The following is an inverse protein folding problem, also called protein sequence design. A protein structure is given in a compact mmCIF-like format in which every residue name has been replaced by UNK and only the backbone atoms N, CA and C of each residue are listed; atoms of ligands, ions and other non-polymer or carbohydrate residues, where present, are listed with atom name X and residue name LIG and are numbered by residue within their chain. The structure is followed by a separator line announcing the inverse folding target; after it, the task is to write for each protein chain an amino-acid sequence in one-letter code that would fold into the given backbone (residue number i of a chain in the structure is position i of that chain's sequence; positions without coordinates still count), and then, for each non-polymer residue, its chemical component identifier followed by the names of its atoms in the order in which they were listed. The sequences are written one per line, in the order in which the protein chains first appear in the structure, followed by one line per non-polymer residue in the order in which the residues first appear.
data_IF_998486771979
#
_entry.id   IF_998486771979
#
_cell.length_a   1.000
_cell.length_b   1.000
_cell.length_c   1.000
_cell.angle_alpha   90.00
_cell.angle_beta   90.00
_cell.angle_gamma   90.00
#
_symmetry.space_group_name_H-M   'P 1'
#
loop_
_entity.id
_entity.type
_entity.pdbx_description
1 polymer ?
#
# COMPACT_ATOMS: atom_id res chain seq x y z
N UNK A 1 29.79 -6.69 6.27
CA UNK A 1 29.36 -7.94 5.01
C UNK A 1 28.82 -6.63 3.76
N UNK A 2 29.36 -6.96 2.44
CA UNK A 2 29.53 -5.93 1.43
C UNK A 2 28.36 -5.69 0.91
N UNK A 3 26.97 -6.62 1.17
CA UNK A 3 25.66 -6.50 0.45
C UNK A 3 24.51 -7.24 1.24
N UNK A 4 24.33 -6.57 2.73
CA UNK A 4 23.58 -7.42 3.36
C UNK A 4 22.33 -7.11 3.02
N UNK A 5 21.48 -8.50 2.83
CA UNK A 5 19.95 -8.55 2.41
C UNK A 5 19.07 -8.83 4.06
N UNK A 6 17.53 -8.49 3.48
CA UNK A 6 17.18 -8.67 5.03
C UNK A 6 16.82 -10.09 5.31
N UNK A 7 16.93 -11.45 4.22
CA UNK A 7 17.04 -12.44 4.86
C UNK A 7 18.27 -12.11 6.01
N UNK A 8 19.54 -11.80 5.72
CA UNK A 8 20.86 -12.19 7.09
C UNK A 8 20.21 -11.08 7.59
N UNK A 9 19.57 -9.89 7.97
CA UNK A 9 19.01 -9.53 8.93
C UNK A 9 18.28 -10.40 10.08
N UNK A 10 17.62 -10.82 9.51
CA UNK A 10 16.79 -12.19 9.91
C UNK A 10 16.84 -13.23 10.46
N UNK A 11 18.11 -13.46 9.95
CA UNK A 11 19.03 -14.68 10.39
C UNK A 11 19.91 -14.38 11.59
N UNK A 12 20.36 -12.90 11.76
CA UNK A 12 21.40 -12.58 12.68
C UNK A 12 20.70 -11.87 14.16
N UNK A 13 19.51 -11.30 13.95
CA UNK A 13 18.89 -10.29 14.98
C UNK A 13 17.58 -11.13 15.20
N UNK A 14 16.85 -11.78 14.61
CA UNK A 14 15.31 -12.29 15.14
C UNK A 14 15.40 -13.17 16.25
N UNK A 15 16.87 -13.94 16.21
CA UNK A 15 16.88 -14.98 17.80
C UNK A 15 16.92 -13.91 18.90
N UNK A 16 17.71 -13.02 19.29
CA UNK A 16 17.47 -12.13 19.86
C UNK A 16 16.43 -11.00 20.43
N UNK A 17 15.87 -10.73 19.32
CA UNK A 17 14.63 -10.19 19.15
C UNK A 17 13.41 -10.85 19.73
N UNK A 18 13.29 -12.26 19.38
CA UNK A 18 12.35 -13.08 20.38
C UNK A 18 12.76 -13.12 22.11
N UNK A 19 13.61 -12.88 22.20
CA UNK A 19 14.00 -12.42 23.89
C UNK A 19 13.31 -11.50 24.60
N UNK A 20 13.06 -10.30 24.12
CA UNK A 20 12.29 -9.06 24.34
C UNK A 20 11.13 -8.97 23.78
N UNK A 21 10.72 -9.54 22.59
CA UNK A 21 9.60 -8.98 22.02
C UNK A 21 8.62 -10.51 21.20
N UNK A 22 7.84 -10.15 21.50
CA UNK A 22 6.63 -11.46 21.14
C UNK A 22 5.77 -10.67 19.42
N UNK A 23 6.24 -11.36 18.77
CA UNK A 23 5.65 -11.10 17.58
C UNK A 23 4.01 -12.22 17.40
N UNK A 24 3.39 -11.29 16.61
CA UNK A 24 2.17 -11.83 16.43
C UNK A 24 2.47 -12.73 15.32
N UNK A 25 1.57 -14.00 15.32
CA UNK A 25 1.53 -15.34 14.33
C UNK A 25 1.82 -15.06 13.23
N UNK A 26 1.08 -13.97 12.52
CA UNK A 26 1.59 -13.21 10.90
C UNK A 26 3.34 -13.08 10.86
N UNK A 27 3.40 -11.65 11.70
CA UNK A 27 5.07 -11.34 11.59
C UNK A 27 5.88 -12.89 12.15
N UNK A 28 5.26 -13.82 12.57
CA UNK A 28 6.60 -14.72 13.14
C UNK A 28 6.52 -15.83 11.66
N UNK A 29 4.99 -15.87 11.15
CA UNK A 29 5.46 -16.72 9.76
C UNK A 29 5.93 -16.07 8.85
N UNK A 30 5.83 -14.39 8.87
CA UNK A 30 6.44 -13.54 7.47
C UNK A 30 7.91 -14.03 7.67
N UNK A 31 8.56 -13.69 9.07
CA UNK A 31 9.86 -13.87 9.34
C UNK A 31 10.60 -15.25 9.39
N UNK A 32 9.82 -16.13 9.92
CA UNK A 32 10.17 -18.03 9.36
C UNK A 32 10.47 -17.94 7.94
N UNK A 33 9.20 -17.35 7.10
CA UNK A 33 9.45 -17.18 5.68
C UNK A 33 10.73 -16.88 4.79
N UNK A 34 10.97 -15.71 5.22
CA UNK A 34 11.92 -15.04 4.77
C UNK A 34 13.23 -15.71 5.02
N UNK A 35 13.48 -16.10 6.54
CA UNK A 35 14.98 -17.10 6.68
C UNK A 35 15.18 -18.18 5.99
N UNK A 36 14.08 -18.81 5.88
CA UNK A 36 13.94 -20.19 4.78
C UNK A 36 14.09 -20.13 3.15
N UNK A 37 13.62 -18.58 3.27
CA UNK A 37 13.63 -18.79 1.33
C UNK A 37 14.86 -18.96 0.48
N UNK A 38 14.86 -19.49 -0.33
CA UNK A 38 16.15 -19.82 -1.28
C UNK A 38 16.86 -20.25 -0.80
N UNK A 39 16.84 -21.29 0.70
CA UNK A 39 18.06 -22.40 1.19
C UNK A 39 17.39 -23.83 1.06
N UNK A 40 16.55 -24.10 0.58
CA UNK A 40 16.40 -25.38 0.28
C UNK A 40 15.44 -26.06 0.94
N UNK A 41 15.05 -25.64 2.53
CA UNK A 41 13.83 -25.71 3.48
C UNK A 41 12.86 -25.55 2.82
N UNK A 42 12.47 -25.46 1.59
CA UNK A 42 11.12 -25.71 0.50
C UNK A 42 11.53 -26.69 -0.70
N UNK A 43 12.56 -27.41 -0.56
CA UNK A 43 12.70 -28.14 -1.65
C UNK A 43 13.38 -27.47 -2.57
N UNK A 44 14.10 -27.92 -3.58
CA UNK A 44 14.84 -27.39 -5.13
C UNK A 44 13.94 -27.91 -6.60
N UNK A 45 14.69 -27.68 -7.29
CA UNK A 45 14.46 -27.82 -8.89
C UNK A 45 15.68 -28.53 -9.14
N UNK A 46 16.39 -29.70 -9.78
CA UNK A 46 16.98 -30.10 -10.51
C UNK A 46 17.26 -29.93 -12.18
N UNK A 47 18.17 -29.25 -12.46
CA UNK A 47 18.00 -29.13 -14.07
C UNK A 47 19.65 -29.85 -14.26
N UNK A 48 19.12 -30.54 -15.95
CA UNK A 48 20.95 -31.45 -15.97
C UNK A 48 20.66 -31.13 -17.36
N UNK A 49 21.35 -30.58 -18.10
CA UNK A 49 21.47 -30.00 -19.60
C UNK A 49 22.01 -31.56 -20.13
N UNK A 50 21.27 -31.75 -20.90
CA UNK A 50 21.17 -33.36 -21.72
C UNK A 50 22.40 -33.46 -22.29
N UNK A 51 22.84 -32.09 -22.88
CA UNK A 51 24.35 -32.23 -24.07
C UNK A 51 25.63 -32.20 -23.24
N UNK A 52 25.71 -31.70 -21.93
CA UNK A 52 27.34 -31.48 -21.30
C UNK A 52 26.83 -32.00 -19.76
N UNK A 53 25.89 -32.91 -19.33
CA UNK A 53 25.99 -33.35 -17.69
C UNK A 53 25.82 -31.84 -16.68
N UNK A 54 25.72 -30.58 -17.24
CA UNK A 54 25.88 -29.61 -16.07
C UNK A 54 24.90 -29.93 -15.41
N UNK A 55 24.85 -29.45 -13.70
CA UNK A 55 23.84 -29.74 -13.00
C UNK A 55 23.67 -28.24 -12.47
N UNK A 56 22.44 -27.79 -12.37
CA UNK A 56 21.77 -26.59 -11.84
C UNK A 56 20.77 -26.86 -10.52
N UNK A 57 21.04 -26.74 -9.44
CA UNK A 57 19.98 -26.65 -8.08
C UNK A 57 19.55 -25.23 -8.10
N UNK A 58 18.35 -25.18 -8.16
CA UNK A 58 17.46 -23.75 -7.94
C UNK A 58 16.42 -23.91 -6.86
N UNK A 59 17.12 -23.86 -5.64
CA UNK A 59 16.58 -24.02 -4.10
C UNK A 59 14.96 -22.62 -4.32
N UNK A 60 13.77 -23.57 -3.81
CA UNK A 60 12.30 -22.91 -3.96
C UNK A 60 12.37 -21.82 -3.08
N UNK A 61 11.21 -20.81 -3.58
CA UNK A 61 11.14 -19.78 -2.63
C UNK A 61 9.89 -19.85 -1.51
N UNK A 62 10.08 -19.11 -0.67
CA UNK A 62 8.87 -19.03 0.40
C UNK A 62 7.67 -18.46 -0.05
N UNK A 63 7.42 -17.78 -1.69
CA UNK A 63 6.27 -17.29 -1.88
C UNK A 63 5.54 -16.04 -1.07
N UNK A 64 6.42 -15.56 0.18
CA UNK A 64 5.37 -15.03 0.82
C UNK A 64 5.50 -13.63 0.28
N UNK A 65 4.24 -12.29 -0.15
CA UNK A 65 4.08 -11.50 -0.14
C UNK A 65 5.46 -10.49 0.35
N UNK A 66 5.68 -10.73 1.91
CA UNK A 66 6.14 -9.64 2.57
C UNK A 66 8.30 -10.14 2.11
N UNK A 67 8.34 -11.56 1.67
CA UNK A 67 9.89 -11.98 1.19
C UNK A 67 10.28 -10.79 0.00
N UNK A 68 11.61 -10.00 0.33
CA UNK A 68 12.35 -9.19 -1.05
C UNK A 68 12.64 -10.08 -1.97
N UNK A 69 12.89 -11.12 -2.22
CA UNK A 69 13.08 -12.43 -3.12
C UNK A 69 12.42 -12.84 -3.73
N UNK A 70 10.74 -12.77 -3.36
CA UNK A 70 9.89 -13.33 -4.27
C UNK A 70 8.82 -12.50 -5.38
N UNK A 71 9.42 -11.66 -5.19
CA UNK A 71 8.01 -10.99 -5.37
C UNK A 71 8.24 -10.30 -7.28
N UNK A 72 9.04 -10.69 -8.13
CA UNK A 72 9.73 -10.49 -8.98
C UNK A 72 8.53 -10.86 -10.44
N UNK A 73 8.55 -12.34 -9.82
CA UNK A 73 7.70 -13.00 -10.92
C UNK A 73 6.06 -12.61 -10.71
N UNK A 74 5.68 -12.79 -9.54
CA UNK A 74 4.10 -12.38 -9.31
C UNK A 74 4.08 -10.85 -9.59
N UNK A 75 4.88 -9.53 -9.23
CA UNK A 75 4.74 -8.02 -10.10
C UNK A 75 4.83 -8.35 -11.41
N UNK A 76 5.64 -9.06 -12.20
CA UNK A 76 5.49 -8.68 -13.61
C UNK A 76 4.17 -9.62 -14.03
N UNK A 77 3.50 -10.80 -13.76
CA UNK A 77 2.75 -11.44 -14.27
C UNK A 77 1.02 -10.50 -13.72
N UNK A 78 0.84 -9.79 -12.74
CA UNK A 78 0.02 -8.92 -12.10
C UNK A 78 -0.14 -7.55 -13.38
N UNK A 79 1.51 -6.82 -13.77
CA UNK A 79 1.25 -5.86 -14.31
C UNK A 79 0.91 -6.42 -15.66
N UNK A 80 1.06 -7.88 -16.16
CA UNK A 80 0.65 -8.60 -17.48
C UNK A 80 -1.16 -8.43 -17.77
N UNK A 81 -1.69 -8.61 -16.51
CA UNK A 81 -3.01 -8.82 -16.38
C UNK A 81 -3.23 -7.84 -16.50
N UNK A 82 -2.81 -6.70 -16.04
CA UNK A 82 -3.60 -5.56 -16.08
C UNK A 82 -3.20 -4.62 -17.17
N UNK A 83 -2.41 -4.56 -17.99
CA UNK A 83 -2.31 -4.54 -19.23
C UNK A 83 -4.08 -4.01 -19.83
N UNK A 84 -4.88 -4.95 -20.00
CA UNK A 84 -6.19 -5.53 -20.28
C UNK A 84 -6.84 -4.88 -20.00
N UNK A 85 -6.67 -3.77 -18.64
CA UNK A 85 -8.15 -3.15 -17.75
C UNK A 85 -7.18 -1.81 -18.50
N UNK A 86 -6.25 -1.63 -19.01
CA UNK A 86 -5.86 -0.18 -18.88
C UNK A 86 -6.11 0.64 -20.75
N UNK A 87 -6.78 1.27 -20.62
CA UNK A 87 -7.26 2.38 -21.89
C UNK A 87 -6.28 3.32 -21.94
N UNK A 88 -6.28 3.25 -23.83
CA UNK A 88 -5.05 4.48 -24.41
C UNK A 88 -5.86 5.67 -23.91
N UNK A 89 -5.86 6.62 -22.44
CA UNK A 89 -6.10 7.71 -21.95
C UNK A 89 -4.85 8.76 -21.36
N UNK A 90 -5.66 9.68 -20.72
CA UNK A 90 -4.66 10.48 -19.57
C UNK A 90 -5.32 9.65 -18.42
N UNK A 91 -4.06 9.48 -17.75
CA UNK A 91 -4.38 9.10 -15.82
C UNK A 91 -3.65 10.10 -14.76
N UNK A 92 -4.34 10.58 -13.91
CA UNK A 92 -4.21 11.39 -12.97
C UNK A 92 -3.71 9.92 -11.53
N UNK A 93 -2.41 10.86 -11.16
CA UNK A 93 -2.03 10.14 -9.85
C UNK A 93 -2.29 10.85 -8.41
N UNK A 94 -3.76 10.20 -7.71
CA UNK A 94 -4.17 10.88 -6.40
C UNK A 94 -3.53 10.06 -5.03
N UNK A 95 -3.23 10.67 -4.53
CA UNK A 95 -2.76 10.21 -3.24
C UNK A 95 -3.70 10.51 -2.54
N UNK A 96 -4.39 9.75 -1.60
CA UNK A 96 -5.62 9.44 -0.36
C UNK A 96 -4.59 9.33 1.27
N UNK A 97 -4.17 10.33 1.97
CA UNK A 97 -3.00 10.02 3.39
C UNK A 97 -4.58 10.52 4.33
N UNK A 98 -4.29 9.79 5.38
CA UNK A 98 -4.87 10.81 6.57
C UNK A 98 -3.88 10.99 7.46
N UNK A 99 -3.88 11.99 8.81
CA UNK A 99 -3.05 12.38 9.87
C UNK A 99 -2.64 11.21 10.50
N UNK A 100 -1.36 11.27 10.94
CA UNK A 100 -0.89 10.12 11.82
C UNK A 100 -1.47 10.44 13.08
N UNK A 101 -2.19 11.02 13.46
CA UNK A 101 -2.74 10.97 14.79
C UNK A 101 -3.79 9.71 14.90
N UNK A 102 -4.66 9.24 13.59
CA UNK A 102 -4.80 8.01 13.80
C UNK A 102 -4.07 6.77 13.28
N UNK A 103 -3.19 7.19 13.26
CA UNK A 103 -1.86 5.52 13.15
C UNK A 103 -2.63 4.73 14.45
N UNK A 104 -2.34 5.14 15.26
CA UNK A 104 -2.68 4.11 16.71
C UNK A 104 -4.10 3.16 16.43
N UNK A 105 -5.14 4.08 16.09
CA UNK A 105 -6.50 3.02 16.19
C UNK A 105 -6.31 2.05 14.44
N UNK A 106 -5.62 2.74 13.61
CA UNK A 106 -5.60 2.26 12.52
C UNK A 106 -4.92 0.77 12.44
N UNK A 107 -3.64 1.37 13.14
CA UNK A 107 -2.57 -0.49 13.77
C UNK A 107 -3.38 -0.94 14.17
N UNK A 108 -4.60 -0.56 15.14
CA UNK A 108 -5.09 -1.72 15.94
C UNK A 108 -6.52 -2.87 15.35
N UNK A 109 -6.61 -1.83 14.02
CA UNK A 109 -8.57 -2.33 13.18
C UNK A 109 -7.63 -2.21 11.84
N UNK A 110 -7.03 -2.92 11.59
CA UNK A 110 -6.18 -2.76 9.76
C UNK A 110 -7.06 -2.95 8.99
N UNK A 111 -7.99 -4.32 9.26
CA UNK A 111 -8.91 -4.27 7.98
C UNK A 111 -9.82 -3.84 7.95
N UNK A 112 -10.69 -2.97 8.90
CA UNK A 112 -11.21 -2.38 9.04
C UNK A 112 -11.83 -0.86 8.33
N UNK A 113 -10.21 -0.53 8.73
CA UNK A 113 -9.47 1.04 8.95
C UNK A 113 -9.05 1.26 7.46
N UNK A 114 -8.37 0.01 6.53
CA UNK A 114 -8.00 0.19 5.69
C UNK A 114 -8.79 -0.34 4.55
N UNK A 115 -10.36 -1.21 4.82
CA UNK A 115 -11.53 -0.63 3.92
C UNK A 115 -12.24 0.69 3.79
N UNK A 116 -12.30 1.28 4.85
CA UNK A 116 -12.68 2.23 5.26
C UNK A 116 -12.42 3.47 4.54
N UNK A 117 -10.85 3.13 4.23
CA UNK A 117 -10.16 4.19 3.14
C UNK A 117 -10.30 3.87 1.82
N UNK A 118 -10.76 2.58 1.39
CA UNK A 118 -11.10 2.24 0.16
C UNK A 118 -12.32 2.98 -0.16
N UNK A 119 -13.59 3.01 0.82
CA UNK A 119 -14.51 3.71 0.97
C UNK A 119 -14.68 4.80 0.75
N UNK A 120 -13.80 5.51 1.28
CA UNK A 120 -13.99 7.21 1.40
C UNK A 120 -13.43 7.51 0.32
N UNK A 121 -12.08 6.88 -0.27
CA UNK A 121 -11.53 7.20 -1.05
C UNK A 121 -12.24 6.99 -3.11
N UNK A 122 -13.11 5.79 -3.27
CA UNK A 122 -14.09 5.33 -3.87
C UNK A 122 -15.41 6.67 -4.12
N UNK A 123 -15.80 6.43 -2.78
CA UNK A 123 -17.04 7.40 -2.73
C UNK A 123 -16.72 8.92 -3.16
N UNK A 124 -15.47 9.02 -2.87
CA UNK A 124 -14.94 10.77 -2.89
C UNK A 124 -14.86 10.88 -4.76
N UNK A 125 -14.19 10.20 -5.02
CA UNK A 125 -14.10 10.11 -6.55
C UNK A 125 -15.03 9.86 -7.54
N UNK A 126 -16.11 8.73 -6.82
CA UNK A 126 -17.59 8.20 -7.71
C UNK A 126 -18.56 10.09 -8.05
N UNK A 127 -18.38 10.25 -6.55
CA UNK A 127 -19.34 11.41 -6.14
C UNK A 127 -19.12 12.92 -6.75
N UNK A 128 -17.46 13.26 -7.39
CA UNK A 128 -16.98 14.41 -7.45
C UNK A 128 -17.08 14.17 -9.18
N UNK A 129 -17.01 13.01 -9.98
CA UNK A 129 -16.86 12.97 -11.13
C UNK A 129 -17.97 12.82 -11.66
N UNK A 130 -18.82 12.06 -11.29
CA UNK A 130 -19.83 12.65 -11.50
C UNK A 130 -20.86 14.04 -11.37
N UNK A 131 -20.61 14.70 -10.45
CA UNK A 131 -20.66 15.81 -10.83
C UNK A 131 -20.77 16.86 -12.25
N UNK A 132 -21.81 17.25 -12.53
CA UNK A 132 -21.61 17.85 -14.21
C UNK A 132 -20.85 19.34 -14.00
N UNK A 133 -20.44 20.24 -12.65
CA UNK A 133 -19.24 20.71 -12.55
C UNK A 133 -18.10 20.69 -12.43
N UNK A 134 -18.11 19.52 -12.49
CA UNK A 134 -16.61 18.97 -12.72
C UNK A 134 -16.57 18.32 -14.55
N UNK A 135 -16.89 17.09 -14.17
CA UNK A 135 -16.89 15.88 -15.58
C UNK A 135 -18.27 15.45 -15.95
N UNK A 136 -19.06 15.50 -15.18
CA UNK A 136 -20.01 14.53 -15.18
C UNK A 136 -20.17 13.29 -15.60
N UNK A 137 -19.40 12.87 -15.64
CA UNK A 137 -19.84 11.19 -15.72
C UNK A 137 -18.40 10.09 -15.04
N UNK A 138 -19.11 8.75 -15.29
CA UNK A 138 -18.79 7.61 -14.15
C UNK A 138 -17.24 7.61 -14.53
N UNK A 139 -16.44 7.58 -14.21
CA UNK A 139 -14.56 7.38 -14.02
C UNK A 139 -14.51 5.90 -13.61
N UNK A 140 -13.31 5.28 -14.33
CA UNK A 140 -12.48 4.13 -14.35
C UNK A 140 -11.26 4.84 -12.86
N UNK A 141 -11.25 3.72 -12.08
CA UNK A 141 -9.58 3.90 -11.01
C UNK A 141 -9.12 2.95 -10.79
N UNK A 142 -7.61 2.60 -10.58
CA UNK A 142 -7.37 1.68 -9.65
C UNK A 142 -6.78 2.40 -8.47
N UNK A 143 -7.16 1.54 -7.11
CA UNK A 143 -6.63 1.94 -5.94
C UNK A 143 -5.50 1.13 -5.17
N UNK A 144 -4.56 1.83 -4.65
CA UNK A 144 -3.43 0.52 -4.04
C UNK A 144 -3.58 1.35 -2.81
N UNK A 145 -3.19 0.24 -1.70
CA UNK A 145 -3.13 0.71 -0.54
C UNK A 145 -1.22 0.39 0.02
N UNK A 146 -0.75 1.63 0.21
CA UNK A 146 0.23 1.47 1.07
C UNK A 146 0.26 1.42 2.37
N UNK A 147 1.45 1.22 3.16
CA UNK A 147 1.31 1.14 4.76
C UNK A 147 2.09 2.26 5.49
N UNK A 148 3.28 2.48 4.36
CA UNK A 148 4.12 2.86 5.12
C UNK A 148 4.74 3.95 3.94
N UNK A 149 5.49 5.25 4.85
CA UNK A 149 5.98 6.05 4.14
C UNK A 149 7.42 6.35 3.67
N UNK A 150 8.00 7.36 3.04
CA UNK A 150 9.33 7.48 2.52
C UNK A 150 10.27 7.15 3.66
N UNK A 151 10.27 7.31 4.86
CA UNK A 151 10.89 7.18 6.06
C UNK A 151 11.04 5.27 6.83
N UNK A 152 9.71 5.06 5.81
CA UNK A 152 9.33 3.41 6.33
C UNK A 152 8.76 3.54 8.02
N UNK A 153 8.41 4.81 8.07
CA UNK A 153 7.33 4.70 9.50
C UNK A 153 5.76 4.31 8.96
N UNK A 154 5.00 3.86 10.09
CA UNK A 154 3.46 3.38 9.66
C UNK A 154 2.93 4.49 9.13
N UNK A 155 2.14 4.37 7.95
CA UNK A 155 1.94 5.76 7.16
C UNK A 155 0.55 4.76 5.89
N UNK A 156 -0.38 4.53 6.67
CA UNK A 156 -1.35 3.80 5.55
C UNK A 156 -2.03 4.99 4.85
N UNK A 157 -1.64 5.00 3.20
CA UNK A 157 -2.46 5.60 2.09
C UNK A 157 -2.72 4.69 0.97
N UNK A 158 -3.72 5.81 0.02
CA UNK A 158 -4.00 5.14 -0.91
C UNK A 158 -3.76 6.07 -2.12
N UNK A 159 -2.64 5.03 -2.69
CA UNK A 159 -2.44 5.58 -3.98
C UNK A 159 -3.36 4.85 -4.74
N UNK A 160 -4.05 6.74 -5.80
CA UNK A 160 -5.17 5.78 -6.98
C UNK A 160 -4.79 6.33 -8.48
N UNK A 161 -4.53 5.67 -9.16
CA UNK A 161 -4.50 5.76 -10.60
C UNK A 161 -5.88 5.82 -10.91
N UNK A 162 -6.40 7.61 -11.53
CA UNK A 162 -7.54 7.73 -12.16
C UNK A 162 -7.42 8.20 -13.33
N UNK A 163 -8.72 7.25 -14.15
CA UNK A 163 -9.12 7.59 -15.59
C UNK A 163 -9.17 8.93 -15.55
N UNK A 164 -8.66 9.61 -16.59
CA UNK A 164 -8.98 11.08 -16.91
C UNK A 164 -10.32 11.56 -17.73
N UNK A 165 -11.11 10.52 -18.30
CA UNK A 165 -11.90 10.63 -18.62
C UNK A 165 -12.81 9.48 -17.96
N UNK A 166 -13.72 9.45 -18.32
CA UNK A 166 -15.52 8.42 -18.34
C UNK A 166 -16.54 8.36 -19.49
N UNK A 167 -17.42 7.91 -18.35
CA UNK A 167 -18.81 7.23 -19.46
C UNK A 167 -19.79 8.19 -18.61
N UNK A 168 -20.78 9.06 -19.54
CA UNK A 168 -21.72 10.03 -19.58
C UNK A 168 -22.99 8.62 -19.05
N UNK A 169 -24.13 8.88 -18.84
CA UNK A 169 -25.25 8.58 -18.65
C UNK A 169 -25.79 8.00 -19.77
N UNK A 170 -25.54 8.29 -21.00
CA UNK A 170 -25.85 7.86 -22.81
C UNK A 170 -24.69 7.04 -22.93
N UNK A 171 -23.49 6.68 -21.74
CA UNK A 171 -22.63 5.42 -22.39
C UNK A 171 -21.54 6.48 -23.50
N UNK A 172 -21.46 7.56 -23.35
CA UNK A 172 -20.77 8.52 -24.29
C UNK A 172 -19.51 8.81 -23.30
N UNK A 173 -18.26 8.50 -24.02
CA UNK A 173 -17.35 8.56 -23.53
C UNK A 173 -16.85 10.73 -23.28
N UNK A 174 -16.25 10.95 -22.12
CA UNK A 174 -16.31 12.57 -21.73
C UNK A 174 -14.67 12.69 -21.20
N UNK A 175 -14.02 13.66 -21.49
CA UNK A 175 -12.89 14.05 -20.89
C UNK A 175 -12.47 14.96 -20.84
N UNK A 176 -11.57 15.45 -20.00
CA UNK A 176 -10.89 16.90 -19.83
C UNK A 176 -9.65 16.92 -20.01
N UNK A 177 -9.40 16.38 -21.55
CA UNK A 177 -7.79 16.26 -21.70
C UNK A 177 -6.78 15.69 -20.66
N UNK A 178 -5.51 16.17 -20.24
CA UNK A 178 -4.22 16.52 -19.73
C UNK A 178 -4.48 17.07 -18.56
N UNK A 179 -6.16 17.98 -18.66
CA UNK A 179 -6.08 18.91 -17.14
C UNK A 179 -6.87 18.09 -16.59
N UNK A 180 -6.73 18.33 -14.79
CA UNK A 180 -7.03 17.06 -13.97
C UNK A 180 -8.70 17.98 -13.86
N UNK A 181 -9.59 17.30 -13.49
CA UNK A 181 -10.98 18.16 -13.70
C UNK A 181 -11.90 17.98 -11.90
N UNK A 182 -10.59 17.52 -11.07
CA UNK A 182 -11.68 17.56 -9.49
C UNK A 182 -10.69 18.31 -8.82
N UNK A 183 -11.41 19.87 -8.23
CA UNK A 183 -10.51 20.40 -7.10
C UNK A 183 -9.76 19.81 -6.22
N UNK A 184 -8.59 19.76 -5.78
CA UNK A 184 -7.74 19.25 -4.75
C UNK A 184 -8.33 19.63 -3.10
N UNK A 185 -8.47 21.31 -3.61
CA UNK A 185 -9.24 21.25 -2.12
C UNK A 185 -10.73 20.39 -1.49
N UNK A 186 -11.48 20.32 -2.40
CA UNK A 186 -13.27 19.62 -2.53
C UNK A 186 -12.76 17.98 -2.17
N UNK A 187 -11.92 17.57 -3.05
CA UNK A 187 -11.67 16.35 -2.91
C UNK A 187 -11.31 16.07 -1.31
N UNK A 188 -9.89 16.79 -0.55
CA UNK A 188 -9.92 16.76 0.39
C UNK A 188 -10.82 16.60 1.40
N UNK A 189 -11.67 17.81 1.36
CA UNK A 189 -12.58 17.77 2.47
C UNK A 189 -13.60 16.58 2.15
N UNK A 190 -14.46 16.10 1.30
CA UNK A 190 -15.20 15.04 1.12
C UNK A 190 -14.90 13.89 1.42
N UNK A 191 -13.68 13.42 1.37
CA UNK A 191 -12.29 12.41 1.62
C UNK A 191 -12.37 12.22 3.25
N UNK A 192 -12.05 13.73 3.88
CA UNK A 192 -12.11 13.81 5.51
C UNK A 192 -13.48 13.13 5.78
N UNK A 193 -14.35 14.14 5.26
CA UNK A 193 -15.98 13.97 5.95
C UNK A 193 -16.25 11.98 5.63
N UNK A 194 -16.03 11.19 4.83
CA UNK A 194 -16.57 10.05 4.65
C UNK A 194 -15.70 9.45 5.71
N UNK A 195 -14.47 9.36 5.14
CA UNK A 195 -13.57 8.55 6.27
C UNK A 195 -13.93 8.54 7.68
N UNK A 196 -14.01 10.05 8.44
CA UNK A 196 -14.48 10.06 9.81
C UNK A 196 -15.69 9.43 9.88
N UNK A 197 -16.38 9.73 9.09
CA UNK A 197 -18.20 9.06 8.94
C UNK A 197 -18.20 7.85 9.61
N UNK A 198 -17.21 7.13 8.50
CA UNK A 198 -16.98 5.27 8.56
C UNK A 198 -16.75 5.33 9.70
N UNK A 199 -15.76 5.95 10.14
CA UNK A 199 -14.97 5.53 11.43
C UNK A 199 -15.48 5.75 12.41
N UNK A 200 -16.07 7.11 12.89
CA UNK A 200 -17.00 7.06 14.05
C UNK A 200 -17.77 6.14 14.26
N UNK A 201 -18.77 5.68 12.53
CA UNK A 201 -19.90 4.29 12.44
C UNK A 201 -19.18 3.28 13.50
N UNK A 202 -17.81 2.49 13.25
CA UNK A 202 -17.49 1.81 13.60
C UNK A 202 -17.07 1.19 14.98
N UNK A 203 -16.38 3.16 15.27
CA UNK A 203 -17.03 3.58 16.98
C UNK A 203 -18.20 2.91 17.28
N UNK A 204 -19.50 3.58 17.10
CA UNK A 204 -20.97 3.82 17.30
C UNK A 204 -21.29 2.39 17.89
N UNK A 205 -20.94 0.89 16.82
CA UNK A 205 -21.02 -0.15 16.35
C UNK A 205 -20.72 -1.14 17.08
N UNK A 206 -19.63 -0.31 18.02
CA UNK A 206 -18.38 -1.25 19.39
C UNK A 206 -18.03 -2.51 18.55
N UNK A 207 -17.06 -1.96 17.03
CA UNK A 207 -16.31 -3.11 15.94
C UNK A 207 -14.97 -2.73 16.09
N UNK A 208 -14.72 -1.32 16.85
CA UNK A 208 -12.91 -0.93 16.71
C UNK A 208 -12.48 -2.14 17.93
N UNK A 209 -11.17 -2.24 17.66
CA UNK A 209 -10.42 -3.28 19.16
C UNK A 209 -9.65 -1.25 19.41
N UNK A 210 -9.15 -1.44 20.72
CA UNK A 210 -8.09 -1.01 21.12
C UNK A 210 -7.08 -1.13 21.72
N UNK A 211 -5.88 -0.88 20.95
CA UNK A 211 -4.93 -1.46 22.30
C UNK A 211 -3.51 -0.72 22.74
N UNK A 212 -2.61 -0.80 23.42
CA UNK A 212 -1.73 0.06 23.98
C UNK A 212 -1.84 1.53 23.81
N UNK A 213 -1.20 2.49 22.93
CA UNK A 213 -1.31 3.60 22.71
C UNK A 213 -2.86 3.81 22.15
N UNK A 214 -3.46 3.70 21.65
CA UNK A 214 -4.67 3.76 21.55
C UNK A 214 -5.95 3.35 22.31
N UNK A 215 -5.67 2.57 23.79
CA UNK A 215 -6.71 2.21 24.55
C UNK A 215 -7.56 3.47 25.12
N UNK A 216 -6.73 4.54 25.63
CA UNK A 216 -7.93 5.79 25.72
C UNK A 216 -9.16 6.40 25.00
N UNK A 217 -8.94 5.60 23.74
CA UNK A 217 -10.42 6.27 22.91
C UNK A 217 -11.45 5.07 22.87
N UNK A 218 -11.06 4.12 23.35
CA UNK A 218 -12.21 3.66 23.98
C UNK A 218 -13.33 4.59 24.67
N UNK A 219 -12.77 5.26 25.74
CA UNK A 219 -13.62 6.75 26.46
C UNK A 219 -14.39 7.35 25.14
N UNK A 220 -15.40 7.90 25.36
CA UNK A 220 -16.41 8.45 24.22
C UNK A 220 -15.62 9.71 23.98
N UNK A 221 -15.10 10.70 25.36
CA UNK A 221 -15.00 12.14 24.95
C UNK A 221 -13.28 12.01 24.63
N UNK A 222 -12.55 10.94 24.47
CA UNK A 222 -11.02 11.30 23.81
C UNK A 222 -11.43 10.55 22.52
N UNK A 223 -12.20 10.16 22.00
CA UNK A 223 -12.49 9.20 20.62
C UNK A 223 -12.97 11.09 19.78
N UNK A 224 -14.33 11.84 20.66
CA UNK A 224 -14.53 13.10 20.26
C UNK A 224 -13.37 14.03 20.40
N UNK A 225 -12.72 13.92 20.72
CA UNK A 225 -11.64 14.60 20.50
C UNK A 225 -10.37 14.73 19.73
N UNK A 226 -10.37 13.18 19.46
CA UNK A 226 -9.73 12.42 18.09
C UNK A 226 -10.37 13.00 17.17
N UNK A 227 -11.51 12.86 16.67
CA UNK A 227 -12.35 13.09 15.63
C UNK A 227 -12.23 14.91 15.25
N UNK A 228 -12.44 15.74 16.33
CA UNK A 228 -12.50 17.24 15.78
C UNK A 228 -11.36 18.04 15.83
N UNK A 229 -9.92 16.56 16.37
CA UNK A 229 -8.53 17.30 15.64
C UNK A 229 -8.64 16.60 14.48
N UNK A 230 -9.07 15.62 13.97
CA UNK A 230 -9.19 15.77 12.89
C UNK A 230 -9.85 16.18 11.66
N UNK A 231 -11.33 16.87 11.99
CA UNK A 231 -11.52 17.96 11.62
C UNK A 231 -10.81 19.18 11.34
N UNK A 232 -10.20 19.29 12.36
CA UNK A 232 -9.76 20.94 12.01
C UNK A 232 -7.90 20.61 11.47
N UNK A 233 -7.61 19.20 10.91
CA UNK A 233 -6.79 19.59 10.09
C UNK A 233 -7.04 19.18 8.96
N UNK A 234 -6.05 20.22 7.67
CA UNK A 234 -5.83 20.17 6.54
C UNK A 234 -5.33 18.35 6.25
N UNK A 235 -6.18 18.03 5.32
CA UNK A 235 -6.26 16.43 4.92
C UNK A 235 -5.49 16.87 3.37
N UNK A 236 -3.96 16.82 3.20
CA UNK A 236 -3.78 17.32 1.90
C UNK A 236 -3.51 15.61 0.87
N UNK A 237 -4.72 16.07 0.29
CA UNK A 237 -4.46 14.96 -1.23
C UNK A 237 -3.44 14.81 -1.91
N UNK A 238 -2.67 14.45 -2.40
CA UNK A 238 -1.74 14.52 -3.30
C UNK A 238 -2.19 14.87 -4.82
N UNK A 239 -2.00 14.97 -5.70
CA UNK A 239 -2.05 15.24 -7.51
C UNK A 239 -0.97 15.23 -7.80
N UNK A 240 -0.51 14.36 -8.62
CA UNK A 240 0.60 14.35 -9.62
C UNK A 240 0.19 14.49 -11.35
N UNK A 241 1.23 15.08 -11.74
CA UNK A 241 0.63 15.02 -13.47
C UNK A 241 0.28 13.62 -14.10
N UNK A 242 0.02 13.92 -14.66
CA UNK A 242 -0.79 12.89 -16.18
C UNK A 242 0.27 11.80 -16.16
N UNK A 243 -0.13 10.35 -16.37
CA UNK A 243 0.52 10.09 -17.08
C UNK A 243 0.45 9.56 -18.48
N UNK A 244 1.19 9.56 -18.98
CA UNK A 244 1.57 9.31 -20.92
C UNK A 244 0.95 8.04 -21.23
N UNK A 245 -0.27 7.94 -21.13
CA UNK A 245 -0.77 6.63 -21.83
C UNK A 245 -0.66 5.46 -20.81
N UNK A 246 -0.67 4.27 -20.64
CA UNK A 246 -1.49 2.87 -20.53
C UNK A 246 -0.17 2.49 -19.70
N UNK A 247 0.87 2.25 -20.83
CA UNK A 247 2.18 1.64 -20.46
C UNK A 247 2.85 2.41 -19.30
N UNK A 248 2.91 3.76 -19.58
CA UNK A 248 3.57 4.42 -18.30
C UNK A 248 2.29 3.41 -16.43
N UNK A 249 1.25 3.97 -16.92
CA UNK A 249 0.24 3.83 -16.23
C UNK A 249 0.70 2.03 -15.19
N UNK A 250 1.42 1.21 -16.20
CA UNK A 250 1.53 -0.05 -15.67
C UNK A 250 2.84 -0.25 -14.99
N UNK A 251 3.69 0.51 -15.84
CA UNK A 251 4.86 0.57 -15.02
C UNK A 251 5.35 1.18 -13.87
N UNK A 252 4.26 2.24 -13.51
CA UNK A 252 3.77 3.00 -12.46
C UNK A 252 3.28 1.59 -11.47
N UNK A 253 1.86 1.20 -11.74
CA UNK A 253 1.43 0.30 -10.47
C UNK A 253 2.20 -1.00 -10.37
N UNK A 254 3.03 -1.60 -11.17
CA UNK A 254 3.91 -2.54 -10.91
C UNK A 254 5.34 -2.43 -10.14
N UNK A 255 5.37 -0.98 -9.94
CA UNK A 255 6.20 -0.48 -8.61
C UNK A 255 5.46 -0.34 -7.39
N UNK A 256 3.99 0.11 -7.51
CA UNK A 256 3.26 0.06 -5.84
C UNK A 256 2.90 -1.21 -5.37
N UNK A 257 2.55 -1.92 -6.65
CA UNK A 257 1.94 -3.54 -5.83
C UNK A 257 2.53 -4.25 -5.04
N UNK A 258 3.74 -4.53 -5.60
CA UNK A 258 4.78 -5.68 -4.62
C UNK A 258 5.94 -5.19 -4.36
N UNK A 259 5.78 -3.91 -3.59
CA UNK A 259 7.22 -2.99 -2.91
C UNK A 259 6.88 -3.72 -1.67
N UNK A 260 7.82 -3.98 -0.89
CA UNK A 260 7.64 -4.03 0.33
C UNK A 260 8.42 -2.76 1.37
N UNK A 261 7.78 -2.44 2.35
CA UNK A 261 8.41 -1.31 3.17
C UNK A 261 10.04 -1.68 3.25
N UNK A 262 10.79 -2.39 3.52
CA UNK A 262 12.19 -2.79 3.65
C UNK A 262 12.64 -3.66 2.54
N UNK A 263 13.50 -3.19 1.37
CA UNK A 263 13.89 -3.81 0.37
C UNK A 263 15.41 -3.74 0.52
N UNK A 264 16.56 -5.00 0.25
CA UNK A 264 17.63 -5.22 0.03
C UNK A 264 18.18 -4.15 -0.30
N UNK A 265 18.09 -3.57 -1.64
CA UNK A 265 18.04 -1.89 -1.84
C UNK A 265 18.41 -0.36 -1.05
N UNK A 266 17.78 -1.03 0.20
CA UNK A 266 17.85 0.04 1.51
C UNK A 266 18.86 -0.02 2.33
N UNK A 267 19.38 -1.35 2.04
CA UNK A 267 20.17 -1.32 3.29
C UNK A 267 21.61 -1.53 2.62
N UNK A 268 22.39 -0.36 3.71
CA UNK A 268 23.75 0.30 3.31
C UNK A 268 24.68 -0.65 4.25
N UNK A 269 24.94 -0.80 4.98
CA UNK A 269 25.89 -1.81 5.58
C UNK A 269 24.82 -2.53 6.95
N UNK A 270 25.73 -3.91 7.05
CA UNK A 270 25.18 -4.80 8.37
C UNK A 270 26.57 -5.02 8.97
N UNK A 271 26.70 -4.91 10.27
CA UNK A 271 27.92 -5.16 11.21
C UNK A 271 27.29 -6.42 12.22
N UNK A 272 27.83 -6.71 13.21
CA UNK A 272 27.67 -7.66 14.26
C UNK A 272 26.46 -7.37 15.37
N UNK A 273 25.97 -6.15 15.30
CA UNK A 273 25.12 -5.12 15.71
C UNK A 273 24.45 -4.21 15.60
N UNK A 274 24.23 -3.92 14.37
CA UNK A 274 23.91 -2.74 13.81
C UNK A 274 23.53 -3.26 12.61
N UNK A 275 21.83 -2.84 11.84
CA UNK A 275 22.09 -2.42 10.85
C UNK A 275 21.90 -0.76 10.15
N UNK A 276 22.11 -0.07 8.93
CA UNK A 276 21.95 1.13 8.41
C UNK A 276 21.26 0.86 7.23
N UNK A 277 20.31 1.77 7.38
CA UNK A 277 19.44 1.62 6.10
C UNK A 277 19.51 3.47 5.67
N UNK A 278 19.16 3.10 4.23
CA UNK A 278 19.36 4.57 3.58
C UNK A 278 17.39 4.84 3.52
N UNK A 279 17.29 6.24 3.85
CA UNK A 279 15.65 6.49 3.94
C UNK A 279 15.92 7.95 3.66
N UNK A 280 14.08 8.41 2.86
CA UNK A 280 14.62 9.73 2.08
C UNK A 280 13.29 10.36 2.11
#
# INVERSE_FOLDING_TARGET
MDKPTVQDIFHRFYPAYLDQYSPSPVQAKVAHNIMNCKTGAYGANVCVCEDCGSVQIHYNSCRNRCCPMCQAVPKEMWMDARREDVLDAPYFHLVFTVPDILNPVIYSNQKLLYDALYHAASATISELAADSKHLGAKVGYICILHTWGSEMNFHPHIHTILLGGGLTSNNQWKDNGENFFLPIQVISKVFRGKYLEELKRLWEEDKLVFHGTAEKLRNHYTFKELLNSCYGMDWVPHCKKTFNGAGAVIKYLGKYTHRIAVSNHRIVRMDDDTVTFSVK
#
